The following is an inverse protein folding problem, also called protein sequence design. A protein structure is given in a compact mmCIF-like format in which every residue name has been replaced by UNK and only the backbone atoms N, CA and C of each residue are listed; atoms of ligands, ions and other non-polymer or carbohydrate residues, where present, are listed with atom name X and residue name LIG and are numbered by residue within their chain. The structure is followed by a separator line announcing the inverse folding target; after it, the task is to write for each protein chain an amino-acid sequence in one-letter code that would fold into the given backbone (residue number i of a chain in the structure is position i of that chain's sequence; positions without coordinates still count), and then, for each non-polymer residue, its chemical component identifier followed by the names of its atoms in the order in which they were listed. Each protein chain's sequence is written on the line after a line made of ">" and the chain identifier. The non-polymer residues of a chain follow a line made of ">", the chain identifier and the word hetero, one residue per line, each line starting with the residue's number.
data_IF_624131766456
#
_entry.id   IF_624131766456
#
_cell.length_a   1.000
_cell.length_b   1.000
_cell.length_c   1.000
_cell.angle_alpha   90.00
_cell.angle_beta   90.00
_cell.angle_gamma   90.00
#
_symmetry.space_group_name_H-M   'P 1'
#
loop_
_entity.id
_entity.type
_entity.pdbx_description
1 polymer ?
#
# COMPACT_ATOMS: atom_id res chain seq x y z
N UNK A 1 -15.83 1.74 10.70
CA UNK A 1 -15.79 2.71 12.04
C UNK A 1 -14.29 3.16 11.93
N UNK A 2 -13.55 3.80 12.93
CA UNK A 2 -11.74 4.40 12.37
C UNK A 2 -11.68 5.80 12.49
N UNK A 3 -10.55 5.92 12.80
CA UNK A 3 -10.06 7.49 12.98
C UNK A 3 -10.39 8.42 12.39
N UNK A 4 -10.51 7.97 10.94
CA UNK A 4 -10.79 9.55 9.89
C UNK A 4 -12.33 9.62 10.17
N UNK A 5 -13.43 8.64 10.70
CA UNK A 5 -14.80 8.95 10.75
C UNK A 5 -14.79 9.73 11.98
N UNK A 6 -14.02 9.16 12.87
CA UNK A 6 -13.98 10.39 13.87
C UNK A 6 -13.91 11.93 14.01
N UNK A 7 -12.55 11.77 13.36
CA UNK A 7 -11.72 13.24 13.02
C UNK A 7 -13.15 14.26 12.29
N UNK A 8 -13.62 13.61 10.97
CA UNK A 8 -14.90 14.20 10.35
C UNK A 8 -15.89 14.56 11.16
N UNK A 9 -16.07 14.11 12.09
CA UNK A 9 -17.53 13.99 13.34
C UNK A 9 -17.19 15.02 14.17
N UNK A 10 -15.65 15.09 14.58
CA UNK A 10 -15.28 15.79 15.79
C UNK A 10 -15.29 16.76 14.68
N UNK A 11 -14.63 17.53 13.40
CA UNK A 11 -14.85 18.33 12.62
C UNK A 11 -15.90 19.21 12.57
N UNK A 12 -17.16 18.29 12.44
CA UNK A 12 -18.35 18.67 12.31
C UNK A 12 -18.67 19.63 13.62
N UNK A 13 -18.51 19.14 14.55
CA UNK A 13 -19.18 19.33 15.85
C UNK A 13 -18.13 20.62 16.30
N UNK A 14 -17.00 20.89 15.96
CA UNK A 14 -16.17 21.42 16.73
C UNK A 14 -16.00 23.29 15.62
N UNK A 15 -16.81 22.94 14.57
CA UNK A 15 -16.94 23.90 13.09
C UNK A 15 -15.01 24.26 12.57
N UNK A 16 -14.35 22.75 12.49
CA UNK A 16 -12.94 23.03 11.84
C UNK A 16 -13.10 22.00 10.50
N UNK A 17 -12.94 22.56 9.89
CA UNK A 17 -12.83 22.12 8.35
C UNK A 17 -11.71 20.57 8.19
N UNK A 18 -12.21 19.60 8.18
CA UNK A 18 -11.57 18.36 8.03
C UNK A 18 -11.92 17.26 6.66
N UNK A 19 -10.77 17.12 5.70
CA UNK A 19 -11.25 16.29 4.93
C UNK A 19 -10.40 14.83 5.12
N UNK A 20 -11.18 14.29 4.42
CA UNK A 20 -10.57 12.37 4.51
C UNK A 20 -10.54 12.12 2.67
N UNK A 21 -9.21 11.73 2.51
CA UNK A 21 -8.86 11.16 1.11
C UNK A 21 -8.53 9.81 1.07
N UNK A 22 -9.31 9.11 0.62
CA UNK A 22 -9.77 7.37 0.44
C UNK A 22 -9.01 7.14 -0.89
N UNK A 23 -7.74 6.29 -1.06
CA UNK A 23 -7.42 5.43 -2.29
C UNK A 23 -7.75 4.20 -2.40
N UNK A 24 -7.85 3.49 -2.95
CA UNK A 24 -8.19 2.38 -3.26
C UNK A 24 -6.87 1.44 -3.36
N UNK A 25 -6.99 0.90 -2.99
CA UNK A 25 -5.62 -0.48 -2.15
C UNK A 25 -5.78 -1.56 -2.69
N UNK A 26 -4.57 -2.31 -2.89
CA UNK A 26 -4.79 -3.55 -2.93
C UNK A 26 -5.04 -4.34 -1.43
N UNK A 27 -6.43 -5.17 -0.90
CA UNK A 27 -6.29 -5.49 -0.11
C UNK A 27 -5.72 -6.49 1.13
N UNK A 28 -4.59 -7.03 0.71
CA UNK A 28 -3.49 -8.31 0.97
C UNK A 28 -2.10 -7.99 0.38
N UNK A 29 -1.47 -6.70 0.53
CA UNK A 29 -0.55 -6.42 0.20
C UNK A 29 -0.46 -4.99 0.57
N UNK A 30 0.90 -4.84 1.43
CA UNK A 30 1.06 -2.95 1.30
C UNK A 30 1.20 -2.45 0.19
N UNK A 31 0.25 -1.27 -0.69
CA UNK A 31 0.19 -0.65 -1.35
C UNK A 31 0.60 0.55 -1.30
N UNK A 32 2.45 0.65 -1.48
CA UNK A 32 3.16 1.74 -1.64
C UNK A 32 2.84 2.83 -2.47
N UNK A 33 2.57 2.26 -3.65
CA UNK A 33 2.05 3.11 -4.90
C UNK A 33 1.04 3.87 -5.00
N UNK A 34 -0.24 3.03 -4.23
CA UNK A 34 -1.69 3.74 -3.38
C UNK A 34 -1.21 5.14 -2.76
N UNK A 35 -0.50 4.62 -1.90
CA UNK A 35 -0.18 5.77 -0.84
C UNK A 35 0.37 7.06 -1.20
N UNK A 36 1.42 6.32 -2.10
CA UNK A 36 2.35 7.98 -3.38
C UNK A 36 1.38 8.54 -4.27
N UNK A 37 -0.11 7.96 -4.68
CA UNK A 37 -1.10 8.58 -5.68
C UNK A 37 -1.42 9.34 -4.95
N UNK A 38 -2.35 8.82 -3.63
CA UNK A 38 -3.01 9.69 -2.24
C UNK A 38 -2.23 11.04 -1.82
N UNK A 39 -0.78 11.30 -1.96
CA UNK A 39 -0.01 12.37 -1.58
C UNK A 39 -0.20 13.49 -2.58
N UNK A 40 0.18 12.89 -4.12
CA UNK A 40 0.12 13.69 -5.02
C UNK A 40 -1.07 14.46 -5.26
N UNK A 41 -2.59 13.57 -4.69
CA UNK A 41 -3.52 14.66 -4.60
C UNK A 41 -2.99 16.30 -3.27
N UNK A 42 -2.74 15.62 -2.47
CA UNK A 42 -2.67 16.72 -1.89
C UNK A 42 -1.27 18.08 -2.04
N UNK A 43 -0.53 17.68 -3.25
CA UNK A 43 -0.02 19.03 -3.94
C UNK A 43 -0.70 19.80 -4.43
N UNK A 44 -2.01 19.01 -5.25
CA UNK A 44 -3.19 19.53 -6.07
C UNK A 44 -3.82 20.10 -5.35
N UNK A 45 -4.11 20.10 -3.78
CA UNK A 45 -5.28 20.86 -2.79
C UNK A 45 -4.68 22.31 -2.74
N UNK A 46 -2.96 21.97 -2.29
CA UNK A 46 -2.47 22.68 -1.36
C UNK A 46 -1.24 23.91 -2.46
N UNK A 47 -1.66 24.30 -3.34
CA UNK A 47 -0.76 24.71 -4.72
C UNK A 47 0.57 25.63 -3.58
N UNK A 48 0.41 26.54 -2.73
CA UNK A 48 1.55 26.69 -2.17
C UNK A 48 2.59 25.35 -1.69
N UNK A 49 1.96 24.92 -1.44
CA UNK A 49 3.10 23.50 -1.18
C UNK A 49 3.46 22.62 -2.45
N UNK A 50 4.41 22.64 -2.32
CA UNK A 50 5.15 21.54 -3.35
C UNK A 50 5.96 19.95 -3.10
N UNK A 51 4.94 19.28 -3.54
CA UNK A 51 5.52 17.67 -3.14
C UNK A 51 5.86 17.14 -4.80
N UNK A 52 7.53 16.81 -4.20
CA UNK A 52 7.66 15.84 -5.24
C UNK A 52 7.21 14.50 -4.54
N UNK A 53 6.81 13.76 -5.95
CA UNK A 53 5.99 12.25 -5.19
C UNK A 53 7.16 11.21 -5.84
N UNK A 54 8.15 11.93 -6.81
CA UNK A 54 8.54 11.09 -7.71
C UNK A 54 9.28 9.66 -6.62
N UNK A 55 10.64 10.59 -5.81
CA UNK A 55 11.37 9.38 -4.69
C UNK A 55 10.40 8.63 -4.16
N UNK A 56 8.95 9.04 -3.72
CA UNK A 56 8.08 7.84 -3.11
C UNK A 56 7.69 6.90 -4.00
N UNK A 57 7.34 6.84 -5.59
CA UNK A 57 7.01 6.30 -6.42
C UNK A 57 8.11 5.03 -6.63
N UNK A 58 9.46 5.80 -6.54
CA UNK A 58 10.75 4.93 -6.95
C UNK A 58 10.61 3.57 -5.97
N UNK A 59 10.81 4.10 -4.55
CA UNK A 59 10.59 3.28 -3.13
C UNK A 59 9.75 2.73 -3.12
N UNK A 60 8.94 2.81 -3.44
CA UNK A 60 7.33 1.73 -3.94
C UNK A 60 7.77 0.76 -4.75
N UNK A 61 7.93 0.83 -6.03
CA UNK A 61 8.82 -0.13 -6.92
C UNK A 61 9.99 -0.90 -6.22
N UNK A 62 10.82 -0.25 -5.65
CA UNK A 62 11.92 -1.17 -4.83
C UNK A 62 11.13 -1.97 -4.07
N UNK A 63 10.75 -1.50 -3.12
CA UNK A 63 9.87 -2.50 -2.01
C UNK A 63 8.92 -3.47 -2.73
N UNK A 64 8.35 -3.28 -3.99
CA UNK A 64 6.97 -4.46 -4.17
C UNK A 64 8.18 -5.59 -4.64
N UNK A 65 9.50 -5.15 -6.05
CA UNK A 65 10.25 -5.78 -6.09
C UNK A 65 11.01 -6.56 -5.06
N UNK A 66 11.79 -5.91 -3.96
CA UNK A 66 12.04 -6.72 -2.87
C UNK A 66 11.05 -8.22 -2.37
N UNK A 67 9.64 -7.49 -2.18
CA UNK A 67 8.59 -8.34 -1.63
C UNK A 67 8.69 -9.38 -2.58
N UNK A 68 8.52 -9.58 -4.05
CA UNK A 68 8.35 -10.66 -4.70
C UNK A 68 9.74 -11.39 -4.91
N UNK A 69 10.94 -11.01 -4.70
CA UNK A 69 12.17 -12.01 -4.16
C UNK A 69 12.39 -12.52 -2.67
N UNK A 70 11.71 -11.55 -2.04
CA UNK A 70 11.54 -12.98 -0.89
C UNK A 70 10.28 -13.87 -0.90
N UNK A 71 9.18 -13.52 -1.46
CA UNK A 71 7.95 -14.24 -2.07
C UNK A 71 8.41 -16.01 -2.79
N UNK A 72 9.91 -15.56 -4.05
CA UNK A 72 9.54 -16.57 -4.52
C UNK A 72 10.90 -17.12 -4.16
N UNK A 73 11.64 -16.75 -3.35
CA UNK A 73 12.69 -17.39 -2.24
C UNK A 73 12.15 -18.25 -1.41
N UNK A 74 11.15 -18.06 -0.59
CA UNK A 74 10.25 -18.60 0.34
C UNK A 74 9.01 -19.71 0.23
N UNK A 75 9.05 -20.07 -1.74
CA UNK A 75 8.33 -21.02 -2.24
C UNK A 75 9.24 -22.82 -1.76
N UNK A 76 8.24 -23.43 -1.25
CA UNK A 76 8.82 -24.63 -0.74
C UNK A 76 9.61 -25.62 -1.68
N UNK A 77 10.96 -26.05 -1.48
CA UNK A 77 11.24 -26.84 -2.60
C UNK A 77 9.86 -27.91 -3.17
N UNK A 78 9.61 -27.82 -4.00
CA UNK A 78 8.81 -28.72 -4.86
C UNK A 78 9.42 -30.51 -4.52
N UNK A 79 9.60 -31.20 -3.58
CA UNK A 79 10.13 -32.18 -3.47
C UNK A 79 9.79 -33.42 -4.67
N UNK A 80 10.15 -33.66 -5.05
CA UNK A 80 9.74 -34.41 -6.86
C UNK A 80 9.24 -35.73 -6.12
N UNK A 81 7.98 -35.84 -6.69
CA UNK A 81 7.13 -37.36 -6.52
C UNK A 81 8.12 -38.75 -7.23
N UNK A 82 9.09 -38.82 -6.61
CA UNK A 82 9.56 -40.07 -7.27
C UNK A 82 9.94 -41.31 -6.45
N UNK A 83 9.47 -41.60 -4.93
CA UNK A 83 9.34 -42.11 -4.34
C UNK A 83 8.07 -43.29 -4.26
N UNK A 84 6.67 -42.49 -4.98
CA UNK A 84 5.74 -43.27 -4.77
C UNK A 84 5.84 -44.84 -5.65
N UNK A 85 6.65 -45.10 -6.46
CA UNK A 85 6.54 -46.27 -7.79
C UNK A 85 6.79 -47.57 -6.70
N UNK A 86 8.13 -47.78 -5.69
CA UNK A 86 8.54 -48.78 -5.18
C UNK A 86 8.02 -49.66 -4.32
N UNK A 87 6.56 -49.70 -3.85
CA UNK A 87 6.20 -50.62 -3.10
C UNK A 87 4.51 -50.63 -3.83
N UNK A 88 5.17 -51.60 -5.14
CA UNK A 88 4.43 -52.48 -5.72
C UNK A 88 4.79 -54.03 -6.13
#
# INVERSE_FOLDING_TARGET
>A
TGVSAVLLNEGRRENFDVMCLLGEARPNIPDSEAAAKLVGVVDQIFPEIKIDVSPLLEDAKMLEERMKKLKQQAKPAVVPKEEAVMYR
#
